data_IF_765295342760
#
_entry.id   IF_765295342760
#
_cell.length_a   1.000
_cell.length_b   1.000
_cell.length_c   1.000
_cell.angle_alpha   90.00
_cell.angle_beta   90.00
_cell.angle_gamma   90.00
#
_symmetry.space_group_name_H-M   'P 1'
#
loop_
_entity.id
_entity.type
_entity.pdbx_description
1 polymer ?
#
# COMPACT_ATOMS: atom_id res chain seq x y z
N UNK A 1 -8.49 -23.47 0.71
CA UNK A 1 -7.74 -21.78 0.37
C UNK A 1 -6.81 -21.76 1.56
N UNK A 2 -6.68 -22.45 2.21
CA UNK A 2 -5.15 -22.48 3.40
C UNK A 2 -4.09 -22.69 3.04
N UNK A 3 -3.47 -23.90 2.22
CA UNK A 3 -2.83 -23.80 1.57
C UNK A 3 -2.05 -23.38 0.45
N UNK A 4 -2.03 -22.27 -0.03
CA UNK A 4 -2.06 -21.94 -1.20
C UNK A 4 -1.99 -20.20 -0.97
N UNK A 5 -2.52 -19.84 0.06
CA UNK A 5 -2.46 -18.34 0.77
C UNK A 5 -0.98 -18.51 1.99
N UNK A 6 -0.66 -19.75 2.43
CA UNK A 6 0.63 -20.23 3.44
C UNK A 6 1.23 -20.10 2.27
N UNK A 7 1.47 -20.87 1.28
CA UNK A 7 2.73 -20.90 0.43
C UNK A 7 3.13 -19.42 -0.40
N UNK A 8 2.12 -18.76 -0.33
CA UNK A 8 2.48 -17.66 -0.87
C UNK A 8 2.81 -16.18 0.07
N UNK A 9 2.34 -16.38 1.57
CA UNK A 9 3.18 -15.80 2.63
C UNK A 9 4.15 -16.48 2.96
N UNK A 10 4.45 -17.57 3.37
CA UNK A 10 6.23 -18.33 3.07
C UNK A 10 6.75 -17.89 1.96
N UNK A 11 6.77 -18.05 0.30
CA UNK A 11 7.29 -17.57 -0.58
C UNK A 11 7.68 -15.86 0.26
N UNK A 12 6.91 -14.80 0.18
CA UNK A 12 7.33 -13.65 0.63
C UNK A 12 8.19 -13.21 2.06
N UNK A 13 7.94 -14.80 3.11
CA UNK A 13 8.77 -14.46 4.36
C UNK A 13 10.43 -14.66 3.95
N UNK A 14 10.30 -16.22 3.41
CA UNK A 14 11.60 -16.67 2.89
C UNK A 14 12.35 -15.95 2.08
N UNK A 15 11.60 -15.05 1.17
CA UNK A 15 12.59 -14.33 -0.23
C UNK A 15 13.49 -12.95 0.64
N UNK A 16 13.26 -12.63 1.72
CA UNK A 16 13.34 -11.48 2.34
C UNK A 16 13.26 -9.97 1.86
N UNK A 17 12.23 -10.17 0.94
CA UNK A 17 11.82 -9.02 -0.28
C UNK A 17 10.88 -8.47 0.52
N UNK A 18 10.82 -7.06 1.18
CA UNK A 18 9.82 -6.44 0.74
C UNK A 18 9.40 -5.75 -0.14
N UNK A 19 7.38 -6.63 0.00
CA UNK A 19 7.14 -6.60 -0.77
C UNK A 19 5.73 -5.80 -0.65
N UNK A 20 5.33 -5.18 -1.24
CA UNK A 20 3.72 -4.55 -1.28
C UNK A 20 2.70 -5.21 -2.25
N UNK A 21 1.80 -6.30 -1.49
CA UNK A 21 0.85 -7.02 -2.44
C UNK A 21 -0.64 -6.24 -2.46
N UNK A 22 -1.05 -6.02 -3.45
CA UNK A 22 -2.58 -5.86 -3.16
C UNK A 22 -3.19 -7.26 -3.52
N UNK A 23 -4.49 -7.01 -2.69
CA UNK A 23 -5.50 -7.60 -2.98
C UNK A 23 -6.59 -7.45 -4.23
N UNK A 24 -6.68 -8.03 -5.53
CA UNK A 24 -7.51 -7.31 -6.42
C UNK A 24 -8.52 -8.52 -6.79
N UNK A 25 -9.74 -8.07 -6.89
CA UNK A 25 -10.87 -8.80 -7.06
C UNK A 25 -12.24 -8.08 -7.16
N UNK A 26 -13.26 -8.27 -7.57
CA UNK A 26 -14.97 -8.04 -7.50
C UNK A 26 -15.41 -7.47 -5.71
N UNK A 27 -15.66 -6.70 -5.90
CA UNK A 27 -16.73 -6.49 -4.37
C UNK A 27 -17.04 -7.72 -3.99
N UNK A 28 -17.46 -8.11 -2.72
CA UNK A 28 -17.76 -8.97 -2.32
C UNK A 28 -17.25 -10.16 -2.23
N UNK A 29 -16.09 -10.50 -2.51
CA UNK A 29 -15.35 -11.85 -2.97
C UNK A 29 -14.51 -12.41 -1.79
N UNK A 30 -14.31 -11.34 -0.71
CA UNK A 30 -13.97 -11.86 0.87
C UNK A 30 -12.60 -11.56 0.74
N UNK A 31 -12.34 -9.90 0.06
CA UNK A 31 -10.86 -9.60 0.17
C UNK A 31 -10.36 -8.91 1.96
N UNK A 32 -11.54 -8.56 2.27
CA UNK A 32 -11.19 -7.94 3.77
C UNK A 32 -11.16 -8.78 4.39
N UNK A 33 -12.06 -10.10 4.61
CA UNK A 33 -12.13 -11.28 5.32
C UNK A 33 -10.90 -11.94 5.23
N UNK A 34 -10.21 -12.31 4.18
CA UNK A 34 -8.81 -13.07 3.67
C UNK A 34 -7.74 -11.48 5.18
N UNK A 35 -7.86 -10.38 4.72
CA UNK A 35 -7.01 -9.47 5.53
C UNK A 35 -7.35 -9.79 6.76
N UNK A 36 -8.62 -9.68 7.44
CA UNK A 36 -9.18 -10.43 9.09
C UNK A 36 -8.60 -11.50 9.21
N UNK A 37 -8.29 -12.84 8.24
CA UNK A 37 -7.98 -14.16 8.90
C UNK A 37 -6.42 -14.30 8.86
N UNK A 38 -5.52 -13.26 8.04
CA UNK A 38 -4.37 -13.09 7.78
C UNK A 38 -3.72 -12.03 9.16
N UNK A 39 -4.55 -11.22 9.50
CA UNK A 39 -4.36 -10.58 10.85
C UNK A 39 -4.80 -11.15 12.34
N UNK A 40 -5.40 -12.17 12.15
CA UNK A 40 -5.78 -12.92 13.28
C UNK A 40 -6.98 -12.93 14.31
N UNK A 41 -8.00 -11.80 12.95
CA UNK A 41 -8.92 -11.14 14.02
C UNK A 41 -10.28 -12.06 13.86
N UNK A 42 -10.15 -12.93 12.44
CA UNK A 42 -10.98 -14.12 12.23
C UNK A 42 -10.47 -15.65 12.16
N UNK A 43 -10.96 -16.52 12.99
CA UNK A 43 -10.15 -17.77 12.79
C UNK A 43 -10.78 -18.39 11.24
N UNK A 44 -9.88 -19.21 10.96
CA UNK A 44 -10.28 -19.99 9.54
C UNK A 44 -10.89 -21.21 10.01
N UNK A 45 -12.15 -21.42 8.92
CA UNK A 45 -13.02 -22.54 9.20
C UNK A 45 -12.04 -23.95 8.74
N UNK A 46 -10.85 -23.95 7.86
CA UNK A 46 -10.64 -24.92 7.90
C UNK A 46 -8.84 -24.73 7.63
N UNK A 47 -8.05 -25.40 8.38
CA UNK A 47 -6.74 -24.94 7.66
C UNK A 47 -6.24 -24.03 8.97
N UNK A 48 -4.23 -24.30 9.19
CA UNK A 48 -3.62 -23.57 9.97
C UNK A 48 -3.23 -22.10 9.72
N UNK A 49 -3.19 -20.61 10.35
CA UNK A 49 -2.41 -19.81 9.64
C UNK A 49 -1.52 -19.75 10.87
N UNK A 50 -0.38 -20.00 10.60
CA UNK A 50 1.07 -19.45 10.95
C UNK A 50 1.34 -18.05 10.76
N UNK A 51 1.32 -17.46 12.09
CA UNK A 51 1.76 -15.96 12.29
C UNK A 51 3.20 -16.06 12.69
N UNK A 52 4.19 -15.25 11.86
CA UNK A 52 5.63 -15.18 12.84
C UNK A 52 5.75 -14.61 13.64
N UNK A 53 7.06 -14.13 14.43
CA UNK A 53 7.76 -14.01 15.77
C UNK A 53 7.44 -12.58 15.35
N UNK A 54 7.93 -11.44 16.18
CA UNK A 54 7.37 -9.87 16.37
C UNK A 54 7.04 -8.97 15.08
N UNK A 55 5.84 -9.21 14.76
CA UNK A 55 4.91 -9.16 13.68
C UNK A 55 4.27 -7.73 14.79
N UNK A 56 4.57 -6.08 14.24
CA UNK A 56 3.99 -5.21 14.55
C UNK A 56 2.62 -4.83 13.35
N UNK A 57 1.92 -5.31 12.90
CA UNK A 57 0.74 -4.67 12.19
C UNK A 57 0.32 -3.23 12.61
N UNK A 58 0.22 -2.41 11.88
CA UNK A 58 -0.43 -1.22 11.73
C UNK A 58 -1.49 -1.19 10.42
N UNK A 59 -2.83 -0.93 11.13
CA UNK A 59 -4.16 -1.20 10.38
C UNK A 59 -4.95 0.34 10.32
N UNK A 60 -4.68 1.47 8.89
CA UNK A 60 -4.94 2.46 8.84
C UNK A 60 -6.74 2.67 9.33
N UNK A 61 -7.29 2.44 8.94
CA UNK A 61 -8.70 2.33 9.15
C UNK A 61 -8.96 2.23 11.07
N UNK A 62 -8.31 1.81 11.98
CA UNK A 62 -7.97 1.69 13.17
C UNK A 62 -7.77 2.98 13.55
N UNK A 63 -7.43 3.55 13.12
CA UNK A 63 -6.52 5.35 13.25
C UNK A 63 -7.68 5.98 13.00
N UNK A 64 -8.80 6.18 12.44
CA UNK A 64 -9.81 6.61 11.94
C UNK A 64 -10.79 7.61 13.40
N UNK A 65 -11.06 6.61 14.01
CA UNK A 65 -11.46 6.80 15.53
C UNK A 65 -10.56 7.49 16.77
N UNK A 66 -8.96 7.60 16.29
CA UNK A 66 -8.03 7.56 17.77
C UNK A 66 -7.49 9.39 17.41
N UNK A 67 -8.17 9.93 16.97
CA UNK A 67 -7.63 11.30 16.65
C UNK A 67 -8.90 11.71 18.20
N UNK A 68 -7.80 12.98 18.61
CA UNK A 68 -8.41 13.58 19.83
C UNK A 68 -8.50 15.04 19.68
N UNK A 69 -10.28 15.22 19.18
CA UNK A 69 -10.52 16.65 18.40
C UNK A 69 -10.04 17.77 19.52
N UNK A 70 -9.85 17.37 20.58
CA UNK A 70 -9.84 18.74 21.42
C UNK A 70 -8.20 19.11 21.98
N UNK A 71 -7.26 18.35 21.25
CA UNK A 71 -5.61 18.30 21.11
C UNK A 71 -5.20 18.88 20.44
N UNK A 72 -4.23 19.41 20.39
CA UNK A 72 -3.06 20.30 18.86
C UNK A 72 -2.99 19.09 17.81
N UNK A 73 -2.84 19.47 16.49
CA UNK A 73 -2.46 18.59 15.58
C UNK A 73 -0.94 18.65 15.86
N UNK A 74 -0.18 18.99 16.93
CA UNK A 74 1.31 18.35 16.66
C UNK A 74 1.13 17.53 18.22
N UNK A 75 0.31 17.44 19.27
CA UNK A 75 0.00 16.80 19.99
C UNK A 75 -0.84 15.33 19.78
N UNK A 76 -1.69 15.10 19.00
CA UNK A 76 -1.72 13.85 18.45
C UNK A 76 -0.76 13.38 18.02
N UNK A 77 0.38 13.57 17.10
CA UNK A 77 0.93 13.02 16.96
C UNK A 77 2.19 12.66 17.87
N UNK A 78 2.41 13.55 18.53
CA UNK A 78 3.70 13.28 19.19
C UNK A 78 3.79 12.96 21.03
N UNK A 79 2.18 12.81 20.96
CA UNK A 79 1.60 13.05 22.58
C UNK A 79 2.17 13.65 23.74
N UNK A 80 2.59 15.09 23.39
CA UNK A 80 2.96 16.35 23.90
C UNK A 80 4.05 16.47 23.88
N UNK A 81 4.91 15.55 23.28
CA UNK A 81 6.68 15.95 23.30
C UNK A 81 7.00 16.75 21.84
N UNK A 82 7.91 17.55 22.16
CA UNK A 82 8.66 18.05 20.75
C UNK A 82 9.35 17.21 19.57
N UNK A 83 10.07 16.26 20.24
CA UNK A 83 10.58 15.02 19.58
C UNK A 83 10.37 13.42 19.23
N UNK A 84 9.77 13.51 18.15
CA UNK A 84 9.56 12.61 17.37
C UNK A 84 10.84 11.25 17.04
N UNK A 85 10.43 10.15 17.41
CA UNK A 85 11.08 8.87 17.12
C UNK A 85 10.65 8.22 15.69
N UNK A 86 11.05 8.52 14.34
CA UNK A 86 10.62 7.99 13.35
C UNK A 86 12.13 7.01 12.60
N UNK A 87 11.51 6.04 12.14
CA UNK A 87 12.57 5.14 11.24
C UNK A 87 14.05 5.21 12.05
N UNK A 88 14.13 5.37 13.26
CA UNK A 88 15.10 5.01 14.27
C UNK A 88 15.56 6.57 14.18
N UNK A 89 14.94 7.89 13.96
CA UNK A 89 15.87 9.03 13.82
C UNK A 89 14.59 10.40 14.30
N UNK A 90 15.31 10.94 15.55
CA UNK A 90 14.78 11.89 16.13
C UNK A 90 14.32 13.10 15.31
N UNK A 91 13.60 13.04 15.37
CA UNK A 91 12.92 14.66 14.21
C UNK A 91 11.82 15.69 15.03
N UNK A 92 11.85 16.71 15.33
CA UNK A 92 11.12 17.52 15.85
C UNK A 92 9.26 17.31 15.16
N UNK A 93 8.92 17.41 15.91
CA UNK A 93 7.03 17.48 15.44
C UNK A 93 6.80 17.90 14.61
N UNK A 94 7.19 19.17 14.38
CA UNK A 94 6.75 20.49 13.70
C UNK A 94 7.17 20.19 12.27
N UNK A 95 8.98 19.92 12.09
CA UNK A 95 9.69 19.12 10.80
C UNK A 95 8.84 17.90 10.37
N UNK A 96 8.19 17.06 11.15
CA UNK A 96 8.15 15.95 10.59
C UNK A 96 6.60 16.24 9.99
N UNK A 97 5.53 16.94 10.70
CA UNK A 97 4.26 17.39 10.13
C UNK A 97 4.51 18.29 9.04
N UNK A 98 5.51 18.79 8.62
CA UNK A 98 5.42 19.72 7.23
C UNK A 98 5.98 18.93 6.26
N UNK A 99 5.80 17.30 6.46
CA UNK A 99 6.23 16.22 5.33
C UNK A 99 4.77 15.95 4.82
N UNK A 100 3.54 16.30 5.88
CA UNK A 100 2.63 15.73 5.76
C UNK A 100 1.41 17.64 5.72
N UNK A 101 2.14 18.60 4.80
CA UNK A 101 1.77 19.10 4.10
C UNK A 101 0.83 20.02 5.29
N UNK A 102 1.11 20.28 6.78
CA UNK A 102 1.22 21.03 7.62
C UNK A 102 1.69 22.31 7.86
N UNK A 103 1.26 23.62 8.01
CA UNK A 103 2.45 24.04 8.43
C UNK A 103 2.17 24.83 10.07
N UNK A 104 3.52 25.34 10.25
CA UNK A 104 3.97 25.38 11.74
C UNK A 104 2.37 25.92 12.62
N UNK A 105 1.72 27.30 11.91
CA UNK A 105 0.28 27.33 12.87
C UNK A 105 -0.54 26.36 12.57
N UNK A 106 -0.38 26.12 11.41
CA UNK A 106 -1.81 24.97 11.98
C UNK A 106 -1.26 23.93 12.19
N UNK A 107 -0.08 23.57 12.63
CA UNK A 107 0.56 22.37 13.44
C UNK A 107 0.17 22.41 15.11
N UNK A 108 -0.17 23.76 15.74
CA UNK A 108 -0.84 24.70 17.16
C UNK A 108 -2.05 24.86 17.27
N UNK A 109 -2.97 24.41 16.17
CA UNK A 109 -4.02 24.17 16.29
C UNK A 109 -5.20 22.95 16.64
N UNK A 110 -5.92 22.89 17.30
CA UNK A 110 -6.99 21.81 17.68
C UNK A 110 -7.45 21.11 16.60
N UNK A 111 -7.67 19.90 16.79
CA UNK A 111 -7.88 18.97 15.50
C UNK A 111 -9.39 19.38 15.05
N UNK A 112 -10.12 19.66 15.66
CA UNK A 112 -11.81 20.15 15.45
C UNK A 112 -11.75 21.45 14.42
N UNK A 113 -10.68 21.90 14.11
CA UNK A 113 -10.51 23.13 13.19
C UNK A 113 -9.78 22.70 12.23
N UNK A 114 -9.59 21.30 11.92
CA UNK A 114 -9.36 20.87 10.39
C UNK A 114 -10.29 20.28 9.77
N UNK A 115 -9.95 20.25 8.63
CA UNK A 115 -10.90 20.05 7.43
C UNK A 115 -10.63 18.60 7.42
N UNK A 116 -11.92 17.85 6.69
CA UNK A 116 -11.46 16.05 6.15
C UNK A 116 -10.27 15.59 5.65
N UNK A 117 -9.76 16.32 4.74
CA UNK A 117 -8.54 15.64 3.92
C UNK A 117 -7.19 16.25 4.89
N UNK A 118 -7.26 17.35 5.78
CA UNK A 118 -6.42 17.49 7.06
C UNK A 118 -6.46 16.79 7.94
N UNK A 119 -7.54 16.23 8.13
CA UNK A 119 -7.56 15.35 9.09
C UNK A 119 -7.31 13.98 9.29
N UNK A 120 -7.49 13.61 7.21
CA UNK A 120 -6.68 12.32 7.00
C UNK A 120 -5.07 12.57 6.66
N UNK A 121 -4.59 13.46 6.52
CA UNK A 121 -2.85 13.57 6.61
C UNK A 121 -2.38 13.92 8.05
N UNK A 122 -3.58 13.89 8.75
CA UNK A 122 -2.95 13.93 10.65
C UNK A 122 -3.12 12.46 11.01
N UNK A 123 -4.17 11.27 10.16
CA UNK A 123 -4.17 10.18 10.68
C UNK A 123 -2.96 9.42 10.04
N UNK A 124 -2.49 9.95 9.08
CA UNK A 124 -1.21 8.73 7.95
C UNK A 124 -0.12 9.30 8.90
N UNK A 125 0.07 10.63 8.86
CA UNK A 125 1.80 11.36 9.96
C UNK A 125 1.08 10.30 11.37
N UNK A 126 0.26 10.31 12.06
CA UNK A 126 0.06 9.53 12.76
C UNK A 126 0.48 8.45 13.08
N UNK A 127 -0.22 7.65 11.91
CA UNK A 127 0.09 6.42 11.39
C UNK A 127 1.96 5.40 11.43
N UNK A 128 2.43 6.83 10.26
CA UNK A 128 3.79 6.45 10.19
C UNK A 128 4.77 6.48 11.32
N UNK A 129 4.27 7.73 12.57
CA UNK A 129 5.13 7.52 13.93
C UNK A 129 4.94 6.02 14.65
N UNK A 130 4.21 5.52 14.27
CA UNK A 130 4.78 3.78 15.23
C UNK A 130 5.48 2.68 14.15
N UNK A 131 6.47 1.98 15.08
CA UNK A 131 7.46 1.13 14.57
C UNK A 131 6.32 0.29 13.67
N UNK A 132 6.06 -0.14 12.76
CA UNK A 132 5.57 -0.91 12.42
C UNK A 132 6.57 -1.65 11.23
N UNK A 133 6.30 -3.10 11.26
CA UNK A 133 7.12 -3.91 9.58
C UNK A 133 5.94 -4.48 8.73
N UNK A 134 4.37 -4.57 9.28
CA UNK A 134 3.19 -4.77 8.38
C UNK A 134 2.62 -3.39 8.18
N UNK A 135 2.02 -3.27 7.01
CA UNK A 135 0.95 -1.71 7.05
C UNK A 135 -0.12 -2.49 6.14
N UNK A 136 -1.45 -2.61 6.94
CA UNK A 136 -2.62 -2.85 6.17
C UNK A 136 -3.17 -1.17 5.83
N UNK A 137 -3.99 -1.66 4.22
CA UNK A 137 -4.65 -0.31 3.87
C UNK A 137 -5.68 -0.76 3.20
N UNK A 138 -7.48 -0.57 3.86
CA UNK A 138 -8.13 -1.32 3.55
C UNK A 138 -9.08 0.25 2.66
N UNK A 139 -9.03 -0.02 1.26
CA UNK A 139 -10.00 0.85 0.42
C UNK A 139 -9.54 2.51 1.46
N UNK A 140 -7.90 2.79 1.20
CA UNK A 140 -7.48 4.14 1.57
C UNK A 140 -7.92 5.47 0.52
N UNK A 141 -8.69 5.11 -0.82
CA UNK A 141 -8.40 5.95 -1.89
C UNK A 141 -9.85 6.35 -1.31
N UNK A 142 -10.73 5.53 -0.75
CA UNK A 142 -12.02 6.17 -1.08
C UNK A 142 -12.77 7.60 -0.64
N UNK A 143 -11.65 8.13 0.74
CA UNK A 143 -11.95 9.27 1.06
C UNK A 143 -10.70 10.41 1.55
N UNK A 144 -9.54 9.98 0.39
CA UNK A 144 -8.56 11.16 0.53
C UNK A 144 -8.59 11.51 -0.98
N UNK A 145 -8.27 13.14 -0.67
CA UNK A 145 -7.84 14.07 -1.40
C UNK A 145 -6.54 13.29 -2.55
N UNK A 146 -6.67 14.39 -3.40
CA UNK A 146 -5.25 13.83 -4.42
C UNK A 146 -4.64 14.21 -3.87
N UNK A 147 -4.48 15.10 -3.56
CA UNK A 147 -2.86 15.91 -2.50
C UNK A 147 -2.41 14.51 -1.56
N UNK A 148 -3.73 14.14 -0.86
CA UNK A 148 -3.21 13.00 0.00
C UNK A 148 -3.01 11.63 -0.45
N UNK A 149 -3.72 11.16 -1.63
CA UNK A 149 -3.17 10.09 -1.95
C UNK A 149 -1.79 10.42 -3.16
N UNK A 150 -1.32 11.17 -3.13
CA UNK A 150 0.36 11.34 -3.87
C UNK A 150 1.16 11.54 -2.48
N UNK A 151 0.45 11.73 -1.47
CA UNK A 151 1.84 11.89 -0.05
C UNK A 151 1.65 10.48 0.10
N UNK A 152 0.31 9.83 0.73
CA UNK A 152 0.52 8.12 0.60
C UNK A 152 1.04 7.26 -0.38
N UNK A 153 1.13 7.88 -1.72
CA UNK A 153 1.96 6.74 -2.47
C UNK A 153 3.14 6.86 -2.29
N UNK A 154 4.12 8.07 -1.99
CA UNK A 154 5.40 8.79 -1.99
C UNK A 154 5.90 7.90 -0.40
N UNK A 155 4.65 8.21 0.60
CA UNK A 155 5.24 7.13 2.09
C UNK A 155 5.29 5.68 1.48
N UNK A 156 4.20 5.07 1.00
CA UNK A 156 4.34 3.57 0.32
C UNK A 156 5.53 3.21 -0.14
N UNK A 157 5.95 3.95 -1.06
CA UNK A 157 7.16 3.82 -1.76
C UNK A 157 8.48 3.63 -1.10
N UNK A 158 8.78 4.43 0.35
CA UNK A 158 9.71 4.53 1.38
C UNK A 158 9.63 3.38 2.14
N UNK A 159 8.39 2.69 2.37
CA UNK A 159 8.05 2.11 3.67
C UNK A 159 9.11 0.90 3.40
N UNK A 160 9.50 0.94 4.64
CA UNK A 160 10.25 -0.18 4.52
C UNK A 160 9.75 -1.98 4.88
N UNK A 161 8.77 -2.28 5.63
CA UNK A 161 8.01 -3.17 5.53
C UNK A 161 7.25 -3.62 4.66
N UNK A 162 6.24 -4.79 4.87
CA UNK A 162 5.18 -5.08 3.81
C UNK A 162 3.60 -4.63 4.46
N UNK A 163 3.36 -4.22 2.67
CA UNK A 163 2.35 -3.72 2.94
C UNK A 163 1.21 -4.56 1.91
N UNK A 164 0.08 -4.65 2.86
CA UNK A 164 -1.12 -5.37 2.37
C UNK A 164 -1.92 -4.36 2.05
N UNK A 165 -2.55 -4.13 0.73
CA UNK A 165 -3.46 -3.13 0.42
C UNK A 165 -4.61 -3.68 -0.31
N UNK A 166 -6.09 -3.13 -0.09
CA UNK A 166 -6.95 -3.50 -1.22
C UNK A 166 -7.01 -2.20 -1.19
N UNK A 167 -7.27 -1.62 -2.65
CA UNK A 167 -7.65 -0.97 -3.16
C UNK A 167 -8.61 -1.21 -4.66
N UNK A 168 -9.20 -0.21 -5.23
CA UNK A 168 -10.18 -0.42 -6.39
C UNK A 168 -9.15 1.20 -7.66
N UNK A 169 -8.49 1.92 -6.70
CA UNK A 169 -7.48 2.51 -7.80
C UNK A 169 -6.50 2.46 -8.27
N UNK A 170 -7.00 2.02 -10.07
CA UNK A 170 -6.19 1.30 -10.83
C UNK A 170 -4.90 1.83 -10.87
N UNK A 171 -4.38 3.36 -10.65
CA UNK A 171 -3.64 4.16 -11.18
C UNK A 171 -2.50 3.84 -9.63
N UNK A 172 -3.16 4.07 -8.26
CA UNK A 172 -2.62 4.12 -7.21
C UNK A 172 -1.71 2.97 -7.14
N UNK A 173 -2.79 1.54 -7.25
CA UNK A 173 -2.38 0.10 -7.57
C UNK A 173 -0.98 0.34 -8.06
N UNK A 174 -0.47 0.91 -9.45
CA UNK A 174 0.29 0.70 -10.55
C UNK A 174 1.61 0.91 -9.93
N UNK A 175 1.77 2.14 -8.68
CA UNK A 175 2.24 2.85 -8.70
C UNK A 175 2.86 2.10 -7.19
N UNK A 176 2.27 2.08 -6.53
CA UNK A 176 2.95 0.91 -5.28
C UNK A 176 2.90 -0.15 -4.93
N UNK A 177 2.65 -1.29 -5.79
CA UNK A 177 2.59 -2.39 -5.54
C UNK A 177 3.75 -3.47 -6.72
N UNK A 178 4.07 -4.14 -5.66
CA UNK A 178 5.16 -4.90 -6.55
C UNK A 178 4.80 -6.48 -6.57
N UNK A 179 3.39 -6.56 -6.13
CA UNK A 179 2.34 -8.09 -6.47
C UNK A 179 1.40 -8.09 -6.63
N UNK A 180 0.45 -8.79 -7.41
CA UNK A 180 -1.02 -8.72 -6.73
C UNK A 180 -1.64 -10.12 -6.82
N UNK A 181 -2.09 -10.22 -5.85
CA UNK A 181 -2.90 -11.31 -5.60
C UNK A 181 -4.42 -11.09 -6.29
N UNK A 182 -5.03 -11.99 -7.31
CA UNK A 182 -6.18 -11.49 -7.74
C UNK A 182 -6.95 -12.99 -7.44
N UNK A 183 -8.24 -12.56 -6.86
CA UNK A 183 -9.58 -13.39 -6.63
C UNK A 183 -10.07 -13.72 -8.11
N UNK A 184 -9.88 -15.17 -8.58
CA UNK A 184 -9.99 -15.46 -10.04
C UNK A 184 -11.56 -16.48 -9.65
N UNK A 185 -12.30 -16.33 -8.65
CA UNK A 185 -13.87 -16.97 -8.33
C UNK A 185 -13.09 -18.80 -7.93
N UNK A 186 -14.66 -19.50 -7.43
CA UNK A 186 -14.02 -20.38 -7.37
C UNK A 186 -12.66 -20.76 -6.31
N UNK A 187 -12.81 -19.83 -5.02
CA UNK A 187 -11.89 -20.16 -4.03
C UNK A 187 -10.11 -19.94 -4.69
N UNK A 188 -10.31 -19.94 -6.20
CA UNK A 188 -8.73 -19.29 -6.39
C UNK A 188 -8.31 -18.12 -6.41
N UNK A 189 -7.25 -17.63 -5.56
CA UNK A 189 -6.16 -16.75 -5.33
C UNK A 189 -4.96 -17.06 -6.43
N UNK A 190 -4.34 -16.41 -7.09
CA UNK A 190 -3.43 -16.58 -7.93
C UNK A 190 -2.34 -15.27 -7.83
N UNK A 191 -1.23 -15.54 -7.90
CA UNK A 191 -0.36 -14.42 -7.85
C UNK A 191 0.56 -13.81 -8.77
N UNK A 192 0.69 -12.80 -9.29
CA UNK A 192 1.07 -11.84 -10.60
C UNK A 192 2.23 -11.03 -9.84
N UNK A 193 3.23 -10.84 -10.80
CA UNK A 193 3.94 -9.83 -10.70
C UNK A 193 4.05 -8.50 -11.07
N UNK A 194 3.91 -7.54 -10.17
CA UNK A 194 3.73 -5.85 -10.21
C UNK A 194 2.04 -5.56 -10.36
N UNK A 195 1.72 -4.84 -10.90
CA UNK A 195 0.57 -3.89 -10.26
C UNK A 195 -0.51 -4.22 -11.33
N UNK A 196 -1.70 -3.54 -11.47
CA UNK A 196 -3.07 -3.87 -12.22
C UNK A 196 -2.24 -4.49 -13.39
N UNK A 197 -1.54 -3.39 -14.33
CA UNK A 197 -1.44 -3.59 -15.77
C UNK A 197 -0.82 -4.59 -16.08
N UNK A 198 0.02 -4.79 -15.62
CA UNK A 198 1.07 -5.73 -15.22
C UNK A 198 0.13 -7.31 -15.27
N UNK A 199 -0.71 -7.20 -14.54
CA UNK A 199 -1.72 -8.65 -14.21
C UNK A 199 -2.53 -8.56 -15.60
N UNK A 200 -3.25 -7.49 -16.06
CA UNK A 200 -3.80 -7.49 -17.43
C UNK A 200 -3.19 -8.26 -18.83
N UNK A 201 -2.12 -7.98 -18.33
CA UNK A 201 -0.71 -8.45 -19.94
C UNK A 201 -0.67 -9.44 -19.49
N UNK A 202 -0.19 -10.58 -18.37
CA UNK A 202 -0.30 -11.62 -17.98
C UNK A 202 -0.99 -13.02 -18.13
N UNK A 203 -2.58 -12.17 -17.71
CA UNK A 203 -3.96 -12.76 -17.54
C UNK A 203 -3.95 -13.00 -19.70
N UNK A 204 -3.85 -12.27 -20.39
CA UNK A 204 -3.78 -12.08 -21.73
C UNK A 204 -2.82 -13.21 -22.31
N UNK A 205 -1.78 -13.12 -21.83
CA UNK A 205 -0.96 -14.33 -22.24
C UNK A 205 -0.81 -15.41 -21.77
N UNK A 206 -1.39 -15.70 -20.89
CA UNK A 206 -2.01 -16.88 -19.94
C UNK A 206 -3.36 -17.70 -20.96
N UNK A 207 -4.65 -16.98 -21.24
CA UNK A 207 -5.72 -17.17 -22.07
C UNK A 207 -5.03 -17.20 -23.43
N UNK A 208 -3.61 -16.40 -24.39
CA UNK A 208 -3.76 -16.86 -25.73
C UNK A 208 -2.58 -18.39 -25.75
N UNK A 209 -2.52 -18.71 -24.56
CA UNK A 209 -1.53 -20.41 -24.34
C UNK A 209 -2.54 -20.93 -24.06
N UNK A 210 -3.20 -21.22 -23.63
CA UNK A 210 -4.66 -21.97 -23.42
C UNK A 210 -5.56 -22.20 -24.37
N UNK A 211 -5.46 -21.31 -25.65
CA UNK A 211 -5.78 -21.56 -26.94
C UNK A 211 -5.36 -21.89 -27.81
N UNK A 212 -4.00 -21.99 -27.80
CA UNK A 212 -3.13 -22.77 -28.74
C UNK A 212 -1.96 -23.76 -28.44
N UNK A 213 -2.64 -24.60 -27.95
CA UNK A 213 -1.85 -26.05 -27.68
C UNK A 213 -2.47 -27.03 -28.78
N UNK A 214 -1.55 -27.16 -29.74
CA UNK A 214 -0.84 -29.43 -29.78
C UNK A 214 0.31 -29.24 -29.06
N UNK A 215 0.21 -30.81 -28.76
CA UNK A 215 1.44 -31.13 -27.61
C UNK A 215 3.12 -30.73 -27.98
N UNK A 216 3.40 -30.72 -26.59
CA UNK A 216 4.75 -31.83 -26.32
C UNK A 216 5.70 -30.69 -26.87
N UNK A 217 6.87 -29.60 -26.09
CA UNK A 217 8.02 -30.50 -25.78
C UNK A 217 8.73 -29.47 -24.94
N UNK A 218 9.42 -30.12 -23.84
CA UNK A 218 10.37 -29.66 -22.92
C UNK A 218 11.79 -28.81 -23.41
N UNK A 219 12.05 -27.89 -23.32
CA UNK A 219 13.40 -27.32 -23.27
C UNK A 219 13.74 -26.00 -22.41
N UNK A 220 14.85 -26.29 -21.12
CA UNK A 220 15.61 -25.19 -20.82
C UNK A 220 15.62 -23.28 -20.25
N UNK A 221 15.76 -23.49 -19.42
CA UNK A 221 16.39 -22.26 -18.55
C UNK A 221 16.81 -22.05 -19.42
N UNK A 222 16.82 -19.86 -19.83
CA UNK A 222 18.14 -19.08 -19.85
C UNK A 222 17.44 -17.83 -18.76
N UNK A 223 18.55 -17.77 -17.28
CA UNK A 223 18.45 -16.59 -17.11
C UNK A 223 18.82 -15.77 -17.23
N UNK A 224 18.19 -14.30 -17.67
CA UNK A 224 19.34 -12.46 -17.81
C UNK A 224 18.01 -12.16 -16.66
N UNK A 225 18.99 -11.47 -15.66
CA UNK A 225 19.03 -9.91 -15.11
C UNK A 225 17.77 -8.58 -14.96
N UNK A 226 18.09 -8.72 -13.91
CA UNK A 226 17.72 -7.36 -13.13
C UNK A 226 18.22 -6.12 -13.84
N UNK A 227 17.15 -5.52 -14.51
CA UNK A 227 16.90 -3.47 -14.97
C UNK A 227 15.43 -3.06 -13.85
N UNK A 228 16.22 -3.05 -12.60
CA UNK A 228 14.93 -1.90 -12.00
C UNK A 228 14.49 -1.00 -12.69
N UNK A 229 13.61 -0.67 -13.50
CA UNK A 229 13.09 0.72 -14.45
C UNK A 229 12.53 1.14 -12.30
N UNK A 230 13.20 2.12 -11.91
CA UNK A 230 12.86 2.91 -10.78
C UNK A 230 11.42 3.76 -11.60
N UNK A 231 10.23 2.80 -11.12
CA UNK A 231 8.72 3.20 -11.60
C UNK A 231 9.03 4.87 -11.26
N UNK A 232 8.28 5.65 -12.19
CA UNK A 232 8.91 7.28 -11.85
C UNK A 232 6.97 7.67 -10.94
N UNK A 233 7.50 8.32 -9.89
CA UNK A 233 6.23 8.68 -9.15
C UNK A 233 5.20 9.58 -9.94
N UNK A 234 3.67 8.91 -9.77
CA UNK A 234 2.48 9.75 -10.53
C UNK A 234 2.62 11.13 -11.01
N UNK A 235 3.25 11.92 -9.71
CA UNK A 235 3.31 13.54 -9.96
C UNK A 235 4.51 14.27 -11.42
N UNK A 236 5.87 12.95 -11.06
CA UNK A 236 6.53 12.97 -12.06
C UNK A 236 6.15 12.39 -13.45
N UNK A 237 5.09 11.70 -13.52
CA UNK A 237 4.29 10.75 -14.84
C UNK A 237 3.37 12.70 -15.01
N UNK A 238 2.63 13.15 -14.31
CA UNK A 238 1.94 14.23 -14.80
C UNK A 238 2.34 15.52 -15.11
N UNK A 239 3.84 15.35 -14.38
CA UNK A 239 4.57 17.03 -14.84
C UNK A 239 5.04 16.81 -16.28
N UNK A 240 5.38 15.16 -16.87
CA UNK A 240 6.13 14.88 -18.32
C UNK A 240 4.77 15.32 -18.92
N UNK A 241 3.45 14.44 -18.78
CA UNK A 241 2.28 14.69 -19.63
C UNK A 241 1.90 16.13 -20.45
N UNK A 242 1.65 17.18 -18.79
CA UNK A 242 1.94 18.73 -18.73
C UNK A 242 2.98 19.31 -19.67
N UNK A 243 4.03 18.87 -19.95
CA UNK A 243 5.30 19.51 -20.67
C UNK A 243 5.32 19.97 -22.22
N UNK A 244 4.27 18.84 -22.76
CA UNK A 244 4.38 19.51 -24.11
C UNK A 244 3.35 20.80 -24.53
N UNK A 245 2.19 20.65 -23.36
CA UNK A 245 1.14 21.94 -23.38
C UNK A 245 1.54 23.18 -23.23
N UNK A 246 2.62 23.18 -22.21
CA UNK A 246 3.32 24.47 -21.25
C UNK A 246 4.44 24.98 -22.13
N UNK A 247 4.81 23.50 -22.98
CA UNK A 247 5.97 24.36 -24.48
C UNK A 247 5.02 25.43 -25.60
N UNK A 248 4.47 24.70 -25.89
CA UNK A 248 3.48 24.98 -27.14
C UNK A 248 3.14 26.77 -26.90
N UNK A 249 2.65 27.15 -25.36
CA UNK A 249 2.07 27.98 -24.97
C UNK A 249 3.51 29.09 -24.48
N UNK A 250 4.62 28.89 -24.45
CA UNK A 250 5.62 29.43 -24.66
C UNK A 250 6.33 29.90 -26.01
N UNK A 251 6.30 29.16 -26.92
CA UNK A 251 5.92 29.49 -28.66
C UNK A 251 5.19 30.31 -29.22
#
# INVERSE_FOLDING_TARGET
MGSLVNAILRKMIESNTISSLILWGPPGVGKTTLLKLLLGQLEPQQGNIKTGTNLNIAYFDQYRAALDESKTVQDNVSGGKDMLEVGGKSRHVISYLQDFLFSPDRCRQPVSALSGGERNRLLLAKLFTRPSNILVLDEPTNDLDIDTLDLLEELLIDYKGTVLLVSHDRSFLNNVVTSTLVFEGNAVIKQYIGGYDDWLRQRKAEQAATTTKPAATATKASSKTDAQVKKRSYKVQRELDQLPAEIERLE
#
